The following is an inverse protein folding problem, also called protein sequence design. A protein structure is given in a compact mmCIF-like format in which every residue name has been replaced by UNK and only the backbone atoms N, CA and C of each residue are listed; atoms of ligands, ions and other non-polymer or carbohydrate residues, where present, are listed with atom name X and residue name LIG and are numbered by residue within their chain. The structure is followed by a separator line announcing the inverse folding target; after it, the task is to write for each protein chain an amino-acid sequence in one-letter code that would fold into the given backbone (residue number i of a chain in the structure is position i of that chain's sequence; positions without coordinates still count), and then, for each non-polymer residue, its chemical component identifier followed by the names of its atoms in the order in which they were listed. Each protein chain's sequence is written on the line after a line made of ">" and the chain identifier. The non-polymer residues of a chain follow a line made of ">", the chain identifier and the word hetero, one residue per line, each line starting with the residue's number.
data_IF_306861162215
#
_entry.id   IF_306861162215
#
_cell.length_a   1.000
_cell.length_b   1.000
_cell.length_c   1.000
_cell.angle_alpha   90.00
_cell.angle_beta   90.00
_cell.angle_gamma   90.00
#
_symmetry.space_group_name_H-M   'P 1'
#
loop_
_entity.id
_entity.type
_entity.pdbx_description
1 polymer ?
#
# COMPACT_ATOMS: atom_id res chain seq x y z
N UNK A 1 22.15 -18.70 16.75
CA UNK A 1 21.64 -17.30 15.74
C UNK A 1 20.97 -17.24 14.88
N UNK A 2 21.08 -17.97 14.29
CA UNK A 2 20.32 -18.06 12.53
C UNK A 2 18.77 -18.55 12.29
N UNK A 3 18.95 -19.32 13.55
CA UNK A 3 17.43 -20.05 13.66
C UNK A 3 16.24 -19.01 13.93
N UNK A 4 17.08 -17.87 15.02
CA UNK A 4 16.03 -17.24 15.51
C UNK A 4 15.28 -16.11 14.32
N UNK A 5 16.61 -15.52 13.73
CA UNK A 5 16.40 -14.78 12.93
C UNK A 5 15.35 -14.93 11.73
N UNK A 6 15.15 -16.57 11.41
CA UNK A 6 14.53 -16.75 10.69
C UNK A 6 13.28 -16.91 10.96
N UNK A 7 12.61 -17.11 12.35
CA UNK A 7 11.15 -16.74 12.86
C UNK A 7 10.79 -15.64 13.17
N UNK A 8 11.78 -14.99 12.95
CA UNK A 8 11.15 -13.12 13.49
C UNK A 8 11.62 -12.05 12.16
N UNK A 9 12.15 -13.40 11.20
CA UNK A 9 12.06 -12.31 9.85
C UNK A 9 10.56 -11.98 9.50
N UNK A 10 10.25 -10.97 10.20
CA UNK A 10 8.59 -10.27 9.87
C UNK A 10 8.12 -10.28 8.24
N UNK A 11 7.79 -10.22 7.44
CA UNK A 11 7.93 -10.02 6.40
C UNK A 11 8.00 -8.52 5.89
N UNK A 12 9.03 -7.93 5.49
CA UNK A 12 9.07 -6.59 5.22
C UNK A 12 7.69 -6.21 4.75
N UNK A 13 6.98 -5.08 4.65
CA UNK A 13 5.64 -4.62 4.57
C UNK A 13 6.02 -3.16 3.59
N UNK A 14 5.43 -3.10 2.32
CA UNK A 14 5.30 -1.91 1.97
C UNK A 14 3.97 -1.46 2.60
N UNK A 15 3.45 0.19 2.94
CA UNK A 15 2.29 0.77 2.76
C UNK A 15 2.24 2.00 2.02
N UNK A 16 1.09 1.95 0.93
CA UNK A 16 0.94 3.11 0.08
C UNK A 16 -0.60 3.92 0.48
N UNK A 17 -0.32 4.94 1.10
CA UNK A 17 -1.71 5.41 1.16
C UNK A 17 -1.84 6.33 -0.07
N UNK A 18 -2.93 6.66 -0.26
CA UNK A 18 -3.38 7.26 -1.42
C UNK A 18 -4.63 8.56 -0.89
N UNK A 19 -4.57 9.62 -0.91
CA UNK A 19 -5.94 10.61 -0.69
C UNK A 19 -6.17 11.39 -1.52
N UNK A 20 -7.80 11.11 -1.42
CA UNK A 20 -7.98 12.09 -2.49
C UNK A 20 -9.41 12.48 -1.99
N UNK A 21 -9.99 13.96 -2.20
CA UNK A 21 -11.34 14.14 -2.09
C UNK A 21 -12.39 13.63 -2.81
N UNK A 22 -12.12 12.68 -3.66
CA UNK A 22 -13.03 12.41 -4.32
C UNK A 22 -12.69 10.06 -4.62
N UNK A 23 -12.62 10.53 -3.53
CA UNK A 23 -11.53 9.17 -3.51
C UNK A 23 -12.85 7.93 -3.92
N UNK A 24 -14.17 7.41 -3.76
CA UNK A 24 -15.10 6.99 -4.03
C UNK A 24 -15.68 7.20 -4.91
N UNK A 25 -15.21 7.89 -6.13
CA UNK A 25 -16.10 8.23 -7.25
C UNK A 25 -15.40 6.94 -7.99
N UNK A 26 -15.84 6.90 -9.03
CA UNK A 26 -15.77 5.96 -9.81
C UNK A 26 -14.40 5.55 -10.62
N UNK A 27 -13.97 6.94 -11.40
CA UNK A 27 -12.73 6.85 -12.13
C UNK A 27 -11.42 7.16 -10.78
N UNK A 28 -11.45 7.41 -9.74
CA UNK A 28 -10.54 7.12 -8.67
C UNK A 28 -10.68 6.03 -8.69
N UNK A 29 -11.67 4.92 -8.33
CA UNK A 29 -11.74 3.50 -7.57
C UNK A 29 -10.96 2.41 -8.93
N UNK A 30 -11.13 3.00 -10.20
CA UNK A 30 -10.79 2.51 -11.22
C UNK A 30 -9.10 1.93 -11.66
N UNK A 31 -9.00 3.70 -11.49
CA UNK A 31 -7.48 4.02 -11.49
C UNK A 31 -6.38 3.06 -9.68
N UNK A 32 -7.56 3.13 -8.89
CA UNK A 32 -6.61 3.11 -7.89
C UNK A 32 -6.50 1.08 -8.11
N UNK A 33 -7.65 0.52 -8.79
CA UNK A 33 -7.64 -0.93 -8.97
C UNK A 33 -6.31 -0.66 -9.96
N UNK A 34 -6.28 -0.25 -11.05
CA UNK A 34 -5.41 -0.70 -11.82
C UNK A 34 -3.77 -0.01 -11.17
N UNK A 35 -3.62 0.72 -10.20
CA UNK A 35 -2.28 0.90 -8.96
C UNK A 35 -2.53 -0.57 -8.48
N UNK A 36 -3.50 -1.48 -8.08
CA UNK A 36 -3.18 -2.25 -6.90
C UNK A 36 -2.68 -3.31 -8.07
N UNK A 37 -3.34 -3.70 -8.91
CA UNK A 37 -2.88 -4.66 -10.35
C UNK A 37 -1.49 -4.40 -10.77
N UNK A 38 -0.47 -3.01 -10.53
CA UNK A 38 0.51 -2.80 -11.18
C UNK A 38 1.40 -2.75 -9.53
N UNK A 39 0.71 -2.72 -8.77
CA UNK A 39 1.64 -3.07 -7.44
C UNK A 39 1.96 -4.73 -7.55
N UNK A 40 0.81 -4.99 -7.54
CA UNK A 40 1.00 -7.00 -7.31
C UNK A 40 1.86 -7.52 -8.65
N UNK A 41 2.38 -6.63 -9.38
CA UNK A 41 2.75 -6.98 -10.72
C UNK A 41 4.27 -6.96 -10.48
N UNK A 42 4.62 -6.14 -9.55
CA UNK A 42 6.22 -6.10 -8.37
C UNK A 42 6.52 -7.28 -8.54
N UNK A 43 7.47 -8.42 -9.10
CA UNK A 43 7.99 -9.73 -8.91
C UNK A 43 8.49 -9.76 -6.92
N UNK A 44 9.03 -8.77 -6.46
CA UNK A 44 8.95 -8.65 -4.57
C UNK A 44 7.82 -8.59 -3.64
N UNK A 45 6.88 -8.15 -4.47
CA UNK A 45 5.44 -8.09 -3.61
C UNK A 45 4.53 -9.27 -3.79
N UNK A 46 4.65 -10.05 -2.95
CA UNK A 46 4.05 -11.48 -2.71
C UNK A 46 2.56 -11.09 -2.33
N UNK A 47 2.14 -10.26 -1.90
CA UNK A 47 0.74 -10.00 -1.63
C UNK A 47 0.46 -8.62 -1.85
N UNK A 48 -0.78 -7.58 -2.03
CA UNK A 48 -1.47 -6.68 -1.51
C UNK A 48 -2.42 -6.96 -0.68
N UNK A 49 -2.69 -6.09 0.20
CA UNK A 49 -4.14 -6.13 0.96
C UNK A 49 -4.75 -4.51 0.70
N UNK A 50 -6.00 -4.21 0.32
CA UNK A 50 -6.72 -3.23 0.08
C UNK A 50 -8.25 -3.93 0.00
N UNK A 51 -8.96 -2.67 -0.07
CA UNK A 51 -10.40 -2.67 -0.38
C UNK A 51 -10.82 -3.75 -1.52
N UNK A 52 -9.88 -3.86 -2.54
CA UNK A 52 -10.52 -4.13 -3.49
C UNK A 52 -10.43 -5.64 -3.65
N UNK A 53 -9.74 -6.47 -2.95
CA UNK A 53 -9.56 -7.78 -2.27
C UNK A 53 -9.86 -8.30 -0.43
N UNK A 54 -10.29 -7.65 0.22
CA UNK A 54 -11.29 -7.87 1.42
C UNK A 54 -12.20 -8.52 1.04
N UNK A 55 -12.27 -9.63 1.88
CA UNK A 55 -13.58 -9.86 2.51
C UNK A 55 -13.91 -9.73 3.82
N UNK A 56 -15.30 -9.80 4.28
CA UNK A 56 -15.81 -9.30 5.48
C UNK A 56 -16.94 -10.22 5.97
N UNK A 57 -17.56 -10.69 6.82
CA UNK A 57 -18.37 -11.68 7.74
C UNK A 57 -19.61 -10.97 7.61
N UNK A 58 -20.57 -11.45 7.04
CA UNK A 58 -22.36 -11.49 7.02
C UNK A 58 -22.75 -12.23 7.88
N UNK A 59 -23.48 -11.89 9.27
CA UNK A 59 -24.90 -12.68 9.63
C UNK A 59 -25.68 -12.92 8.76
N UNK A 60 -25.91 -14.57 8.33
CA UNK A 60 -26.99 -14.81 7.67
C UNK A 60 -28.17 -15.43 8.26
N UNK A 61 -29.78 -15.90 8.19
CA UNK A 61 -30.39 -16.80 8.63
C UNK A 61 -29.91 -17.86 9.41
N UNK A 62 -28.54 -18.50 8.57
CA UNK A 62 -28.63 -20.03 8.96
C UNK A 62 -26.72 -19.88 9.18
N UNK A 63 -26.22 -18.59 9.32
CA UNK A 63 -25.37 -18.16 10.38
C UNK A 63 -24.60 -17.32 9.73
N UNK A 64 -23.05 -17.63 9.15
CA UNK A 64 -22.32 -15.82 8.44
C UNK A 64 -21.89 -16.52 7.39
N UNK A 65 -22.48 -15.99 6.32
CA UNK A 65 -21.84 -15.62 4.69
C UNK A 65 -20.61 -14.57 4.84
N UNK A 66 -19.80 -15.10 3.71
CA UNK A 66 -18.42 -14.21 3.93
C UNK A 66 -18.43 -13.58 2.08
N UNK A 67 -18.79 -12.35 2.15
CA UNK A 67 -18.70 -11.40 1.06
C UNK A 67 -17.78 -10.87 0.79
N UNK A 68 -17.36 -10.21 -0.51
CA UNK A 68 -15.93 -10.02 -0.92
C UNK A 68 -16.69 -7.68 -0.53
N UNK A 69 -16.00 -7.02 0.08
CA UNK A 69 -16.19 -5.91 0.79
C UNK A 69 -16.45 -4.93 -0.53
N UNK A 70 -15.89 -5.06 -2.08
CA UNK A 70 -16.09 -4.59 -3.12
C UNK A 70 -16.31 -5.68 -4.26
N UNK A 71 -17.94 -5.51 -4.39
CA UNK A 71 -18.27 -6.39 -5.85
C UNK A 71 -18.06 -5.59 -7.04
N UNK A 72 -18.27 -4.37 -7.10
CA UNK A 72 -18.51 -3.69 -8.45
C UNK A 72 -18.11 -2.25 -7.97
N UNK A 73 -17.02 -1.71 -8.99
CA UNK A 73 -16.82 -0.38 -8.93
C UNK A 73 -18.13 0.42 -8.63
N UNK A 74 -18.45 1.34 -7.67
CA UNK A 74 -19.62 2.08 -7.61
C UNK A 74 -19.93 2.88 -8.42
N UNK A 75 -21.06 3.15 -9.12
CA UNK A 75 -21.33 3.71 -10.52
C UNK A 75 -22.66 4.97 -10.20
N UNK A 76 -23.27 5.36 -9.03
CA UNK A 76 -24.25 5.83 -8.77
C UNK A 76 -23.88 6.73 -7.07
N UNK A 77 -24.67 7.53 -6.44
CA UNK A 77 -24.61 7.59 -4.93
C UNK A 77 -25.21 6.75 -4.01
N UNK A 78 -25.98 5.68 -4.43
CA UNK A 78 -26.39 4.68 -3.65
C UNK A 78 -25.37 3.28 -3.64
N UNK A 79 -24.56 3.01 -4.34
CA UNK A 79 -24.07 1.78 -4.36
C UNK A 79 -22.44 2.76 -3.59
N UNK A 80 -21.83 4.08 -3.55
CA UNK A 80 -21.10 4.81 -2.85
C UNK A 80 -21.57 4.46 -1.54
N UNK A 81 -22.69 5.12 -1.07
CA UNK A 81 -23.39 4.81 0.30
C UNK A 81 -23.30 3.61 0.87
N UNK A 82 -23.40 2.60 0.05
CA UNK A 82 -23.52 1.04 0.23
C UNK A 82 -21.69 0.23 0.70
N UNK A 83 -20.98 0.75 -0.30
CA UNK A 83 -19.72 0.57 -0.02
C UNK A 83 -19.30 1.73 0.90
N UNK A 84 -19.53 2.51 1.80
CA UNK A 84 -19.34 2.84 2.91
C UNK A 84 -19.75 2.16 3.91
N UNK A 85 -21.06 1.83 3.91
CA UNK A 85 -22.02 1.09 5.17
C UNK A 85 -20.94 0.12 4.79
N UNK A 86 -20.52 -0.70 4.29
CA UNK A 86 -19.80 -2.10 4.42
C UNK A 86 -18.48 -1.73 5.16
N UNK A 87 -17.70 -0.65 4.58
CA UNK A 87 -16.39 -0.30 5.01
C UNK A 87 -16.85 -0.39 6.50
N UNK A 88 -17.82 0.54 6.96
CA UNK A 88 -18.04 0.83 8.45
C UNK A 88 -18.34 -0.57 9.01
N UNK A 89 -18.96 -1.63 8.47
CA UNK A 89 -19.53 -2.81 9.32
C UNK A 89 -18.56 -3.62 9.72
N UNK A 90 -17.38 -3.55 8.52
CA UNK A 90 -16.60 -4.72 7.91
C UNK A 90 -15.38 -4.31 9.10
N UNK A 91 -15.57 -3.40 9.58
CA UNK A 91 -14.13 -2.64 10.72
C UNK A 91 -12.88 -2.12 10.24
N UNK A 92 -13.01 -2.21 8.61
CA UNK A 92 -11.84 -1.50 7.55
C UNK A 92 -11.28 0.30 7.77
N UNK A 93 -12.50 0.29 8.09
CA UNK A 93 -12.23 1.82 8.98
C UNK A 93 -11.13 1.95 9.75
N UNK A 94 -10.39 2.86 10.08
CA UNK A 94 -8.89 3.34 10.88
C UNK A 94 -7.69 2.46 10.34
N UNK A 95 -8.03 1.30 9.51
CA UNK A 95 -7.33 0.40 9.00
C UNK A 95 -6.77 0.29 7.69
N UNK A 96 -8.01 -0.04 6.34
CA UNK A 96 -7.79 0.60 4.99
C UNK A 96 -8.08 1.96 4.63
N UNK A 97 -8.96 2.27 5.26
CA UNK A 97 -9.59 3.89 4.95
C UNK A 97 -9.92 4.53 6.04
N UNK A 98 -9.76 5.68 6.06
CA UNK A 98 -9.61 6.03 7.01
C UNK A 98 -10.89 6.86 6.96
N UNK A 99 -10.93 7.53 8.52
CA UNK A 99 -12.06 7.71 9.04
C UNK A 99 -13.23 9.05 8.18
N UNK A 100 -12.53 9.47 7.84
CA UNK A 100 -13.35 11.33 6.74
C UNK A 100 -13.52 10.38 5.61
N UNK A 101 -12.86 9.12 5.55
CA UNK A 101 -13.50 8.53 3.31
C UNK A 101 -12.59 9.10 2.70
N UNK A 102 -11.32 10.17 3.15
CA UNK A 102 -10.73 10.60 1.93
C UNK A 102 -8.87 9.78 1.77
N UNK A 103 -9.13 8.94 2.39
CA UNK A 103 -7.84 8.25 2.36
C UNK A 103 -7.34 6.43 2.32
N UNK A 104 -7.11 6.12 1.10
CA UNK A 104 -7.20 4.27 1.31
C UNK A 104 -5.67 4.25 1.46
N UNK A 105 -5.28 3.09 2.25
CA UNK A 105 -4.48 1.95 2.07
C UNK A 105 -4.07 0.95 1.21
N UNK A 106 -3.13 0.62 0.69
CA UNK A 106 -2.64 -0.37 0.16
C UNK A 106 -1.39 -0.89 0.93
N UNK A 107 -1.76 -2.23 1.57
CA UNK A 107 -0.53 -2.57 2.11
C UNK A 107 0.03 -4.09 1.58
N UNK A 108 0.98 -4.05 0.96
CA UNK A 108 1.90 -5.09 0.52
C UNK A 108 2.83 -6.01 1.16
N UNK A 109 3.69 -7.19 1.32
CA UNK A 109 3.96 -7.59 1.86
C UNK A 109 5.36 -8.17 0.50
N UNK A 110 6.45 -7.95 1.16
CA UNK A 110 7.74 -7.54 0.59
C UNK A 110 8.15 -8.86 0.85
N UNK A 111 8.65 -9.79 -0.57
CA UNK A 111 9.25 -10.97 -0.27
C UNK A 111 10.57 -10.80 -0.23
N UNK A 112 11.45 -10.75 1.21
CA UNK A 112 12.53 -11.18 2.23
C UNK A 112 13.34 -12.27 1.92
N UNK A 113 12.51 -13.29 1.51
CA UNK A 113 13.04 -14.36 1.14
C UNK A 113 14.50 -14.99 -0.20
N UNK A 114 14.23 -13.74 -0.85
CA UNK A 114 15.52 -13.36 -2.19
C UNK A 114 16.25 -11.83 -1.26
N UNK A 115 17.74 -11.90 -1.97
CA UNK A 115 18.40 -11.00 -1.87
C UNK A 115 18.24 -10.11 -3.11
N UNK A 116 17.80 -8.76 -2.73
CA UNK A 116 17.39 -7.71 -3.42
C UNK A 116 17.89 -6.09 -4.05
N UNK A 117 18.20 -5.56 -4.47
CA UNK A 117 18.40 -4.33 -4.27
C UNK A 117 17.47 -3.54 -4.10
N UNK A 118 17.68 -2.84 -2.68
CA UNK A 118 16.38 -1.49 -2.22
C UNK A 118 16.37 -0.42 -2.74
N UNK A 119 17.53 -0.26 -3.15
CA UNK A 119 17.98 1.00 -3.90
C UNK A 119 17.39 0.90 -5.25
N UNK A 120 16.86 -0.08 -6.12
CA UNK A 120 16.13 -0.21 -7.34
C UNK A 120 14.72 -0.86 -6.80
N UNK A 121 14.29 -1.42 -5.60
CA UNK A 121 12.93 -1.28 -5.16
C UNK A 121 12.39 -0.39 -4.90
N UNK A 122 13.15 0.82 -4.64
CA UNK A 122 12.75 2.31 -4.07
C UNK A 122 12.36 2.64 -5.28
N UNK A 123 13.27 2.64 -6.65
CA UNK A 123 12.96 2.95 -7.70
C UNK A 123 11.44 3.04 -8.49
N UNK A 124 11.63 1.48 -8.28
CA UNK A 124 10.33 0.82 -9.04
C UNK A 124 8.74 1.12 -7.82
N UNK A 125 8.95 1.37 -7.38
CA UNK A 125 7.98 1.78 -6.66
C UNK A 125 7.81 3.38 -6.83
N UNK A 126 8.51 4.65 -6.72
CA UNK A 126 8.55 5.79 -6.64
C UNK A 126 7.85 5.79 -8.36
N UNK A 127 8.83 5.44 -8.88
CA UNK A 127 7.86 5.16 -10.62
C UNK A 127 6.63 5.20 -10.96
N UNK A 128 6.00 3.63 -9.71
CA UNK A 128 5.06 3.44 -10.13
C UNK A 128 4.00 3.93 -10.08
N UNK A 129 4.02 5.08 -8.00
CA UNK A 129 3.37 6.35 -7.63
C UNK A 129 3.31 7.21 -9.06
N UNK A 130 4.22 8.12 -8.82
CA UNK A 130 4.49 8.79 -10.10
C UNK A 130 3.59 8.94 -11.48
N UNK A 131 3.52 7.69 -11.58
CA UNK A 131 2.38 7.54 -12.88
C UNK A 131 0.80 8.02 -12.29
N UNK A 132 0.80 7.32 -10.86
CA UNK A 132 -0.40 7.15 -10.47
C UNK A 132 -0.92 8.64 -9.76
N UNK A 133 -0.12 9.62 -9.13
CA UNK A 133 -0.26 10.68 -8.33
C UNK A 133 -0.62 11.78 -9.19
N UNK A 134 -1.37 11.65 -9.72
CA UNK A 134 -2.35 13.01 -10.06
C UNK A 134 -3.38 12.72 -10.28
N UNK A 135 -4.44 13.12 -10.16
CA UNK A 135 -4.56 14.33 -8.51
C UNK A 135 -4.32 13.97 -7.76
N UNK A 136 -4.12 12.31 -7.14
CA UNK A 136 -4.20 12.57 -6.32
C UNK A 136 -3.14 12.15 -5.80
N UNK A 137 -2.71 12.50 -4.26
CA UNK A 137 -2.08 12.40 -3.59
C UNK A 137 -1.18 10.93 -2.70
N UNK A 138 -0.16 10.75 -2.98
CA UNK A 138 0.77 9.32 -2.91
C UNK A 138 1.75 9.44 -1.98
N UNK A 139 1.15 8.85 -0.83
CA UNK A 139 2.57 8.35 0.48
C UNK A 139 2.82 6.83 0.27
N UNK A 140 4.26 6.53 0.70
CA UNK A 140 4.92 5.68 0.82
C UNK A 140 5.46 5.45 2.14
N UNK A 141 5.35 4.34 2.64
CA UNK A 141 5.73 4.11 4.57
C UNK A 141 6.42 2.52 3.85
N UNK A 142 7.90 2.00 3.88
CA UNK A 142 8.53 0.88 3.74
C UNK A 142 9.69 0.70 4.55
N UNK A 143 10.32 0.09 5.55
CA UNK A 143 11.34 -0.24 5.90
C UNK A 143 12.50 -0.28 4.74
N UNK A 144 12.52 -0.79 3.73
CA UNK A 144 13.42 -0.89 2.72
C UNK A 144 14.00 0.02 1.93
N UNK A 145 12.56 1.11 1.77
CA UNK A 145 12.94 2.49 1.14
C UNK A 145 13.52 2.99 1.63
N UNK A 146 13.28 3.21 3.41
CA UNK A 146 13.94 3.91 4.50
C UNK A 146 15.02 3.90 4.57
N UNK A 147 15.75 2.55 4.75
CA UNK A 147 17.20 2.22 4.64
C UNK A 147 17.83 2.55 3.30
N UNK A 148 17.21 2.09 2.20
CA UNK A 148 18.27 3.04 1.14
C UNK A 148 18.63 4.68 1.07
N UNK A 149 17.34 5.11 1.09
CA UNK A 149 17.00 6.47 1.74
C UNK A 149 18.18 6.91 2.64
N UNK A 150 18.69 6.05 3.81
CA UNK A 150 19.09 6.66 4.51
C UNK A 150 20.53 6.71 4.01
N UNK A 151 20.79 5.05 3.39
CA UNK A 151 22.07 5.15 2.67
C UNK A 151 22.64 6.05 1.79
N UNK A 152 21.58 6.25 0.97
CA UNK A 152 21.74 7.31 -0.18
C UNK A 152 22.00 8.73 0.52
N UNK A 153 21.54 9.39 1.88
CA UNK A 153 21.65 10.50 2.12
C UNK A 153 23.64 10.47 3.09
N UNK A 154 23.41 9.51 3.88
CA UNK A 154 24.87 8.98 4.46
C UNK A 154 26.18 9.41 3.32
N UNK A 155 25.84 8.65 2.28
CA UNK A 155 26.80 8.35 0.90
C UNK A 155 27.14 9.79 0.57
N UNK A 156 25.90 10.54 0.36
CA UNK A 156 25.90 12.03 -0.34
C UNK A 156 26.79 12.55 0.81
N UNK A 157 26.44 13.05 1.86
CA UNK A 157 27.30 13.82 2.89
C UNK A 157 28.54 13.32 2.78
N UNK A 158 29.07 11.87 3.06
CA UNK A 158 30.51 11.90 2.76
C UNK A 158 31.00 12.00 1.37
N UNK A 159 30.30 12.37 0.93
CA UNK A 159 31.05 12.61 -0.43
C UNK A 159 31.31 14.41 -0.39
N UNK A 160 30.90 15.00 0.23
CA UNK A 160 30.59 16.50 0.40
C UNK A 160 32.27 16.32 1.25
N UNK A 161 31.72 15.77 2.82
CA UNK A 161 32.78 16.12 3.35
C UNK A 161 34.13 15.36 3.69
N UNK A 162 34.11 14.43 3.06
CA UNK A 162 35.35 13.91 2.73
C UNK A 162 36.61 14.97 2.20
N UNK A 163 36.30 15.28 1.11
CA UNK A 163 37.10 16.60 0.48
C UNK A 163 37.61 17.77 1.58
N UNK A 164 36.40 18.42 2.45
CA UNK A 164 36.59 19.27 3.06
C UNK A 164 37.56 19.15 4.52
N UNK A 165 37.79 17.92 4.85
CA UNK A 165 38.38 17.19 5.76
C UNK A 165 39.83 16.66 5.27
N UNK A 166 40.17 16.42 4.12
CA UNK A 166 41.82 16.16 3.63
C UNK A 166 42.15 17.73 3.12
N UNK A 167 41.80 18.59 3.03
CA UNK A 167 42.37 20.05 2.31
C UNK A 167 42.34 21.13 3.51
#
# INVERSE_FOLDING_TARGET
>A
MEKVDKLFSGSDIIIVAVESDSLFSSNTLNKLSSFQDSLESIELISRVSSIFNQKYIVPDDNGFEIESLLTEIPSDSASRQDLKNRLEDSGMIGNLVSEDFKTLCFIGQVNSSFEYDEFEFRKNIFELVNRFSDPESFYVSSLPITRATVIDYMQRDMRVFTPVAIG
#
